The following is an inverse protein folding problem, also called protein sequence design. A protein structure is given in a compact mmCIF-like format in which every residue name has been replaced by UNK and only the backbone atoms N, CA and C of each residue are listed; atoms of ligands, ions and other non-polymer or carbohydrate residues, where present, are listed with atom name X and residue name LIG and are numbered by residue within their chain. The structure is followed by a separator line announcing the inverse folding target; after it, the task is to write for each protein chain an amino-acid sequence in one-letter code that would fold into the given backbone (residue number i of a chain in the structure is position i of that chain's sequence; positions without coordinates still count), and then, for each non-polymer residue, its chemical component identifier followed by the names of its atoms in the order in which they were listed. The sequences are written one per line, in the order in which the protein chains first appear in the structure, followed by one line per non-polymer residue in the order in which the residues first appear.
data_IF_756435175444
#
_entry.id   IF_756435175444
#
_cell.length_a   1.000
_cell.length_b   1.000
_cell.length_c   1.000
_cell.angle_alpha   90.00
_cell.angle_beta   90.00
_cell.angle_gamma   90.00
#
_symmetry.space_group_name_H-M   'P 1'
#
loop_
_entity.id
_entity.type
_entity.pdbx_description
1 polymer ?
#
# COMPACT_ATOMS: atom_id res chain seq x y z
N UNK A 1 30.78 -12.73 25.15
CA UNK A 1 28.82 -13.35 24.72
C UNK A 1 28.66 -13.03 23.37
N UNK A 2 28.22 -14.60 23.41
CA UNK A 2 27.01 -14.21 21.61
C UNK A 2 26.18 -13.34 21.92
N UNK A 3 26.22 -12.43 20.90
CA UNK A 3 24.73 -11.48 21.25
C UNK A 3 23.47 -12.37 20.29
N UNK A 4 22.81 -13.12 21.24
CA UNK A 4 21.92 -13.74 20.33
C UNK A 4 20.94 -13.10 20.06
N UNK A 5 20.89 -13.17 18.75
CA UNK A 5 20.59 -12.51 17.31
C UNK A 5 19.19 -12.52 18.28
N UNK A 6 18.29 -12.21 18.89
CA UNK A 6 16.52 -12.48 18.74
C UNK A 6 16.02 -12.22 17.30
N UNK A 7 15.42 -12.78 17.28
CA UNK A 7 14.34 -12.72 15.89
C UNK A 7 13.68 -11.08 16.10
N UNK A 8 13.51 -10.92 17.36
CA UNK A 8 12.60 -9.79 17.33
C UNK A 8 13.45 -8.45 17.31
N UNK A 9 15.25 -8.65 17.39
CA UNK A 9 16.46 -7.80 17.29
C UNK A 9 16.61 -7.58 15.53
N UNK A 10 16.63 -8.80 15.18
CA UNK A 10 16.71 -8.32 14.06
C UNK A 10 15.75 -7.56 13.24
N UNK A 11 14.17 -8.22 13.88
CA UNK A 11 12.82 -7.79 12.60
C UNK A 11 12.86 -6.17 13.55
N UNK A 12 13.02 -5.70 14.22
CA UNK A 12 13.28 -4.55 14.58
C UNK A 12 14.47 -3.47 13.62
N UNK A 13 15.58 -3.84 13.97
CA UNK A 13 16.81 -3.05 13.47
C UNK A 13 16.51 -2.99 11.88
N UNK A 14 15.95 -3.69 10.82
CA UNK A 14 16.09 -3.87 9.51
C UNK A 14 15.10 -2.75 8.83
N UNK A 15 14.01 -2.72 9.63
CA UNK A 15 12.70 -2.46 8.87
C UNK A 15 12.13 -2.95 7.78
N UNK A 16 12.11 -4.28 7.27
CA UNK A 16 12.40 -4.77 6.33
C UNK A 16 10.16 -5.30 5.94
N UNK A 17 9.87 -5.20 5.56
CA UNK A 17 7.92 -5.12 5.02
C UNK A 17 7.72 -6.69 5.12
N UNK A 18 8.63 -7.87 5.47
CA UNK A 18 8.15 -9.39 5.62
C UNK A 18 8.22 -8.46 7.61
N UNK A 19 9.14 -8.28 8.31
CA UNK A 19 8.80 -8.45 9.82
C UNK A 19 7.40 -7.43 9.98
N UNK A 20 7.48 -6.84 9.31
CA UNK A 20 6.15 -5.93 9.84
C UNK A 20 4.64 -7.27 9.35
N UNK A 21 4.88 -7.57 8.77
CA UNK A 21 3.48 -7.97 8.25
C UNK A 21 3.78 -9.78 9.01
N UNK A 22 4.48 -10.14 9.66
CA UNK A 22 4.72 -11.41 10.64
C UNK A 22 4.19 -10.47 11.65
N UNK A 23 4.75 -9.38 12.58
CA UNK A 23 4.47 -9.08 13.78
C UNK A 23 2.91 -8.12 13.44
N UNK A 24 2.59 -7.83 12.65
CA UNK A 24 0.91 -7.74 12.35
C UNK A 24 0.42 -9.03 13.07
N UNK A 25 0.66 -10.08 11.94
CA UNK A 25 -0.36 -11.38 12.62
C UNK A 25 -0.23 -11.88 13.69
N UNK A 26 0.86 -11.39 14.60
CA UNK A 26 0.87 -11.92 15.77
C UNK A 26 0.31 -11.22 16.87
N UNK A 27 -0.25 -9.57 16.48
CA UNK A 27 -0.60 -8.71 17.07
C UNK A 27 -0.25 -7.68 17.98
N UNK A 28 1.45 -7.66 17.35
CA UNK A 28 2.21 -6.60 17.39
C UNK A 28 2.40 -5.73 16.94
N UNK A 29 0.75 -4.77 16.20
CA UNK A 29 0.25 -4.08 15.03
C UNK A 29 0.51 -2.08 16.40
N UNK A 30 2.09 -1.87 16.45
CA UNK A 30 2.34 -1.17 16.96
C UNK A 30 2.12 0.12 15.51
N UNK A 31 1.92 0.95 15.52
CA UNK A 31 1.53 2.49 14.38
C UNK A 31 2.67 2.56 13.91
N UNK A 32 3.89 2.15 14.05
CA UNK A 32 5.29 2.01 13.55
C UNK A 32 5.67 1.10 12.81
N UNK A 33 5.16 -0.18 12.46
CA UNK A 33 4.94 -1.45 12.05
C UNK A 33 3.95 -1.49 10.70
N UNK A 34 3.22 -0.46 10.06
CA UNK A 34 2.51 -0.43 8.79
C UNK A 34 3.55 -0.88 7.76
N UNK A 35 3.83 -1.84 7.09
CA UNK A 35 4.24 -1.86 5.95
C UNK A 35 3.46 -1.32 4.75
N UNK A 36 4.16 -0.25 4.30
CA UNK A 36 4.03 0.52 3.12
C UNK A 36 3.70 -0.57 2.49
N UNK A 37 2.40 -1.27 1.73
CA UNK A 37 2.38 -1.66 0.48
C UNK A 37 2.47 -0.65 -1.24
N UNK A 38 3.20 -0.59 -1.93
CA UNK A 38 3.46 0.03 -2.68
C UNK A 38 1.74 -0.04 -4.02
N UNK A 39 1.71 -1.23 -4.42
CA UNK A 39 0.78 -1.23 -5.14
C UNK A 39 -0.44 -0.54 -4.47
N UNK A 40 -0.90 -0.30 -3.31
CA UNK A 40 -1.76 0.18 -2.71
C UNK A 40 -2.23 1.38 -2.93
N UNK A 41 -0.91 2.19 -2.46
CA UNK A 41 -0.72 3.79 -3.09
C UNK A 41 -0.62 4.19 -4.50
N UNK A 42 -0.34 3.36 -5.54
CA UNK A 42 -0.01 3.85 -6.95
C UNK A 42 -2.17 3.64 -7.24
N UNK A 43 -2.61 2.60 -6.87
CA UNK A 43 -3.95 2.24 -7.31
C UNK A 43 -4.98 3.59 -5.88
N UNK A 44 -4.88 4.06 -5.44
CA UNK A 44 -5.47 5.17 -4.34
C UNK A 44 -5.11 6.49 -5.70
N UNK A 45 -3.65 7.10 -5.70
CA UNK A 45 -3.53 7.67 -6.51
C UNK A 45 -4.61 7.76 -7.73
N UNK A 46 -4.18 6.99 -8.60
CA UNK A 46 -5.25 6.74 -9.80
C UNK A 46 -6.77 6.68 -9.53
N UNK A 47 -7.05 6.37 -8.61
CA UNK A 47 -8.73 6.73 -8.15
C UNK A 47 -9.05 8.15 -7.67
N UNK A 48 -7.93 8.66 -6.88
CA UNK A 48 -8.10 10.12 -6.78
C UNK A 48 -8.25 11.24 -8.17
N UNK A 49 -6.86 10.76 -8.82
CA UNK A 49 -6.97 11.59 -9.97
C UNK A 49 -8.21 11.27 -11.41
N UNK A 50 -9.09 10.42 -11.57
CA UNK A 50 -10.17 9.88 -11.63
C UNK A 50 -11.41 10.52 -11.02
N UNK A 51 -11.15 10.49 -9.82
CA UNK A 51 -12.04 11.54 -9.60
C UNK A 51 -12.18 12.71 -9.47
N UNK A 52 -10.72 13.43 -9.97
CA UNK A 52 -10.64 14.68 -10.10
C UNK A 52 -10.80 15.21 -11.53
N UNK A 53 -11.04 14.44 -13.14
CA UNK A 53 -11.16 14.29 -14.19
C UNK A 53 -12.52 13.97 -14.44
N UNK A 54 -13.44 12.73 -13.93
CA UNK A 54 -14.67 12.57 -14.43
C UNK A 54 -15.70 13.58 -13.05
N UNK A 55 -15.26 13.72 -11.98
CA UNK A 55 -16.34 14.48 -10.88
C UNK A 55 -17.02 13.08 -9.75
N UNK A 56 -17.06 12.13 -10.52
CA UNK A 56 -17.57 10.76 -9.83
C UNK A 56 -16.38 9.66 -9.42
N UNK A 57 -16.81 9.48 -8.36
CA UNK A 57 -15.95 8.22 -7.77
C UNK A 57 -15.78 7.11 -8.15
N UNK A 58 -14.80 6.55 -8.61
CA UNK A 58 -14.61 5.10 -9.61
C UNK A 58 -14.92 3.79 -8.93
N UNK A 59 -15.14 3.09 -9.55
CA UNK A 59 -15.59 1.34 -8.69
C UNK A 59 -14.32 1.08 -8.34
N UNK A 60 -14.56 0.35 -7.14
CA UNK A 60 -13.38 -0.03 -6.25
C UNK A 60 -12.72 -1.48 -6.44
N UNK A 61 -13.53 -2.19 -7.56
CA UNK A 61 -13.63 -3.53 -7.82
C UNK A 61 -12.69 -2.96 -9.38
N UNK A 62 -12.20 -1.47 -9.85
CA UNK A 62 -11.26 -1.83 -11.00
C UNK A 62 -9.63 -1.72 -10.67
N UNK A 63 -9.38 -2.01 -12.16
CA UNK A 63 -7.60 -2.18 -11.80
C UNK A 63 -6.95 -0.82 -11.97
N UNK A 64 -5.68 -0.91 -12.65
CA UNK A 64 -5.00 0.43 -12.83
C UNK A 64 -5.58 0.81 -14.14
N UNK A 65 -5.12 -0.31 -15.15
CA UNK A 65 -5.70 -0.49 -16.58
C UNK A 65 -7.15 0.21 -16.69
N UNK A 66 -8.20 -0.33 -15.86
CA UNK A 66 -8.97 0.21 -16.08
C UNK A 66 -9.62 1.70 -15.51
N UNK A 67 -8.77 1.98 -14.73
CA UNK A 67 -8.55 3.44 -14.36
C UNK A 67 -7.94 4.55 -15.40
N UNK A 68 -7.15 3.59 -15.83
CA UNK A 68 -6.43 4.81 -16.94
C UNK A 68 -7.18 4.85 -18.11
N UNK A 69 -7.74 3.74 -18.75
CA UNK A 69 -8.64 3.99 -19.51
C UNK A 69 -10.17 5.29 -19.97
N UNK A 70 -10.43 4.43 -18.09
CA UNK A 70 -11.50 5.32 -18.27
C UNK A 70 -11.11 6.76 -17.89
N UNK A 71 -9.95 7.49 -17.40
CA UNK A 71 -9.48 8.78 -17.68
C UNK A 71 -9.03 9.40 -18.50
N UNK A 72 -8.38 8.49 -19.73
CA UNK A 72 -8.65 8.77 -21.12
C UNK A 72 -9.61 8.97 -21.48
N UNK A 73 -10.82 8.09 -21.83
CA UNK A 73 -11.86 8.38 -22.22
C UNK A 73 -12.37 9.72 -21.53
N UNK A 74 -12.53 10.58 -20.34
CA UNK A 74 -13.18 10.79 -20.22
C UNK A 74 -12.48 12.50 -20.83
N UNK A 75 -10.55 12.47 -20.84
CA UNK A 75 -10.09 13.65 -21.64
C UNK A 75 -10.11 13.94 -22.84
N UNK A 76 -11.20 13.10 -23.60
CA UNK A 76 -11.45 12.96 -25.15
C UNK A 76 -12.48 13.60 -25.68
N UNK A 77 -14.02 14.04 -23.93
CA UNK A 77 -14.93 14.90 -24.11
C UNK A 77 -14.96 16.13 -23.84
#
# INVERSE_FOLDING_TARGET
MKKNSSYMTRALSHRDPRFARILGRLGYEGRAMVAEDPNTDELSALRDQYQAVVGKRPFMGWDADTLRQKMAEAQES
#
